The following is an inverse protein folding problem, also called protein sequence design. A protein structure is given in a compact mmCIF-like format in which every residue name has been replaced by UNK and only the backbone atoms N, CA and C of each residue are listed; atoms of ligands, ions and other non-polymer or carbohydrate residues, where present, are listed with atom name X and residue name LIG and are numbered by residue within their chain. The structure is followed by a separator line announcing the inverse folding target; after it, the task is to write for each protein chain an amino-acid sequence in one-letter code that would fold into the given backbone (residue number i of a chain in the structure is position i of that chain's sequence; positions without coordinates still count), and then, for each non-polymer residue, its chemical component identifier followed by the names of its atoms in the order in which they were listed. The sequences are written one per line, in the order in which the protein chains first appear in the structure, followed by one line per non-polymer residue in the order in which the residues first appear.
data_IF_751715904934
#
_entry.id   IF_751715904934
#
_cell.length_a   1.000
_cell.length_b   1.000
_cell.length_c   1.000
_cell.angle_alpha   90.00
_cell.angle_beta   90.00
_cell.angle_gamma   90.00
#
_symmetry.space_group_name_H-M   'P 1'
#
loop_
_entity.id
_entity.type
_entity.pdbx_description
1 polymer ?
#
# COMPACT_ATOMS: atom_id res chain seq x y z
N UNK A 1 -5.08 8.09 25.55
CA UNK A 1 -3.80 8.79 25.08
C UNK A 1 -3.92 10.21 25.97
N UNK A 2 -2.83 10.14 25.68
CA UNK A 2 -2.93 11.90 26.04
C UNK A 2 -3.25 12.89 25.41
N UNK A 3 -3.87 14.16 25.79
CA UNK A 3 -4.90 14.86 25.82
C UNK A 3 -3.92 15.88 24.20
N UNK A 4 -3.16 16.17 24.11
CA UNK A 4 -2.21 16.74 23.31
C UNK A 4 -1.90 15.65 21.91
N UNK A 5 -2.27 14.90 22.18
CA UNK A 5 -1.84 13.64 21.25
C UNK A 5 -2.59 13.49 20.05
N UNK A 6 -3.98 13.33 21.57
CA UNK A 6 -4.99 13.00 20.35
C UNK A 6 -5.37 14.76 19.22
N UNK A 7 -4.93 15.62 20.03
CA UNK A 7 -5.57 16.91 19.14
C UNK A 7 -4.08 16.79 18.36
N UNK A 8 -3.48 15.97 18.32
CA UNK A 8 -2.02 16.16 17.00
C UNK A 8 -2.64 15.42 15.75
N UNK A 9 -2.98 14.10 16.34
CA UNK A 9 -4.01 13.12 15.32
C UNK A 9 -5.07 13.92 14.85
N UNK A 10 -6.19 14.45 15.15
CA UNK A 10 -7.38 15.35 15.03
C UNK A 10 -6.74 16.57 14.00
N UNK A 11 -5.55 16.46 13.53
CA UNK A 11 -5.40 18.08 13.25
C UNK A 11 -4.87 17.08 11.47
N UNK A 12 -4.02 15.93 11.94
CA UNK A 12 -3.44 15.20 10.46
C UNK A 12 -4.54 14.79 10.15
N UNK A 13 -5.13 14.23 10.58
CA UNK A 13 -6.81 13.59 9.77
C UNK A 13 -7.10 14.71 8.95
N UNK A 14 -7.51 15.85 9.38
CA UNK A 14 -8.08 17.22 8.32
C UNK A 14 -6.92 17.51 7.80
N UNK A 15 -5.83 17.35 7.55
CA UNK A 15 -4.93 18.06 6.35
C UNK A 15 -4.95 16.90 5.86
N UNK A 16 -5.11 15.20 5.90
CA UNK A 16 -4.64 14.09 4.92
C UNK A 16 -6.33 14.61 4.10
N UNK A 17 -6.79 14.82 4.83
CA UNK A 17 -8.69 15.16 4.00
C UNK A 17 -8.23 15.98 3.05
N UNK A 18 -7.97 17.59 3.36
CA UNK A 18 -7.50 18.08 2.44
C UNK A 18 -6.60 17.93 1.56
N UNK A 19 -5.45 17.34 1.75
CA UNK A 19 -4.38 16.70 0.70
C UNK A 19 -5.08 15.66 -0.57
N UNK A 20 -6.27 14.75 0.38
CA UNK A 20 -7.04 14.14 -0.73
C UNK A 20 -7.71 14.55 -1.71
N UNK A 21 -8.44 15.87 -1.01
CA UNK A 21 -9.36 16.32 -1.85
C UNK A 21 -8.32 17.31 -2.72
N UNK A 22 -7.38 18.50 -2.60
CA UNK A 22 -6.56 18.49 -3.37
C UNK A 22 -6.03 17.66 -4.64
N UNK A 23 -5.58 16.45 -4.09
CA UNK A 23 -4.97 15.15 -5.17
C UNK A 23 -6.54 15.24 -6.00
N UNK A 24 -7.50 14.99 -5.75
CA UNK A 24 -8.64 14.50 -6.35
C UNK A 24 -8.92 15.32 -7.36
N UNK A 25 -9.08 16.91 -6.94
CA UNK A 25 -9.15 18.19 -7.42
C UNK A 25 -8.08 18.03 -9.09
N UNK A 26 -6.94 18.04 -8.39
CA UNK A 26 -5.59 17.52 -9.30
C UNK A 26 -5.45 16.92 -10.49
N UNK A 27 -6.89 15.45 -10.28
CA UNK A 27 -6.80 14.19 -10.99
C UNK A 27 -8.09 14.60 -12.00
N UNK A 28 -8.74 15.43 -11.70
CA UNK A 28 -9.68 16.00 -12.89
C UNK A 28 -9.62 16.77 -13.87
N UNK A 29 -8.31 17.55 -13.49
CA UNK A 29 -7.50 18.17 -14.75
C UNK A 29 -7.00 17.33 -15.63
N UNK A 30 -6.38 16.11 -15.36
CA UNK A 30 -6.34 15.05 -16.26
C UNK A 30 -7.21 14.03 -17.01
N UNK A 31 -8.24 14.20 -18.02
CA UNK A 31 -8.94 13.71 -18.37
C UNK A 31 -9.43 11.75 -19.18
N UNK A 32 -9.21 11.30 -17.55
CA UNK A 32 -9.39 9.65 -17.38
C UNK A 32 -10.66 9.77 -16.21
N UNK A 33 -11.24 8.62 -16.61
CA UNK A 33 -13.07 7.97 -15.78
C UNK A 33 -12.21 6.86 -15.22
N UNK A 34 -12.61 6.69 -14.06
CA UNK A 34 -12.71 5.76 -13.29
C UNK A 34 -14.15 5.19 -13.21
N UNK A 35 -14.17 4.06 -13.71
CA UNK A 35 -15.55 3.31 -13.85
C UNK A 35 -15.33 1.94 -13.66
N UNK A 36 -15.77 2.24 -12.14
CA UNK A 36 -15.73 0.40 -11.47
C UNK A 36 -14.33 -0.42 -11.46
N UNK A 37 -13.60 0.72 -11.05
CA UNK A 37 -12.38 0.59 -10.88
C UNK A 37 -11.57 0.77 -11.87
N UNK A 38 -11.97 0.80 -13.43
CA UNK A 38 -11.04 0.59 -14.75
C UNK A 38 -10.82 2.14 -14.84
N UNK A 39 -9.82 2.21 -15.37
CA UNK A 39 -9.61 3.59 -16.06
C UNK A 39 -9.60 3.34 -17.57
N UNK A 40 -10.78 4.59 -18.36
CA UNK A 40 -11.12 4.36 -19.20
C UNK A 40 -10.57 6.40 -19.48
N UNK A 41 -9.38 5.91 -20.74
CA UNK A 41 -9.18 7.32 -21.03
C UNK A 41 -9.92 7.68 -22.16
N UNK A 42 -10.59 8.89 -22.47
CA UNK A 42 -11.08 9.35 -23.29
C UNK A 42 -10.26 9.29 -25.21
N UNK A 43 -11.61 8.80 -26.04
CA UNK A 43 -10.98 7.89 -27.28
C UNK A 43 -10.10 8.86 -28.29
N UNK A 44 -10.39 10.36 -28.16
CA UNK A 44 -9.67 10.87 -28.84
C UNK A 44 -8.22 11.33 -28.81
N UNK A 45 -7.85 11.58 -26.95
CA UNK A 45 -6.70 11.61 -26.80
C UNK A 45 -5.70 10.55 -26.85
N UNK A 46 -6.32 9.28 -26.27
CA UNK A 46 -5.22 7.73 -26.87
C UNK A 46 -4.40 7.77 -28.01
N UNK A 47 -5.10 8.72 -29.03
CA UNK A 47 -4.12 8.11 -29.99
C UNK A 47 -3.46 9.50 -30.17
N UNK A 48 -3.04 10.71 -29.65
CA UNK A 48 -2.42 11.63 -29.10
C UNK A 48 -1.20 11.26 -28.22
N UNK A 49 -1.12 10.39 -27.61
CA UNK A 49 -0.33 10.12 -26.31
C UNK A 49 0.10 8.16 -26.57
N UNK A 50 0.06 7.39 -27.85
CA UNK A 50 0.72 6.46 -28.40
C UNK A 50 2.23 6.91 -28.18
N UNK A 51 2.94 6.05 -27.49
CA UNK A 51 4.49 6.12 -28.05
C UNK A 51 4.60 6.13 -29.39
N UNK A 52 5.59 6.70 -30.12
CA UNK A 52 5.73 6.32 -31.61
C UNK A 52 7.08 5.16 -31.64
N UNK A 53 7.14 4.32 -32.46
CA UNK A 53 7.62 3.07 -32.48
C UNK A 53 9.36 3.68 -32.71
N UNK A 54 9.33 4.75 -32.57
CA UNK A 54 10.58 5.66 -32.36
C UNK A 54 11.19 5.83 -30.96
N UNK A 55 10.19 6.22 -29.82
CA UNK A 55 10.21 6.13 -28.91
C UNK A 55 10.62 4.78 -28.25
N UNK A 56 9.93 3.81 -28.54
CA UNK A 56 10.53 2.46 -28.23
C UNK A 56 11.72 1.75 -28.73
N UNK A 57 12.61 2.44 -29.39
CA UNK A 57 13.58 2.00 -30.30
C UNK A 57 14.85 2.73 -29.84
N UNK A 58 14.25 3.92 -29.46
CA UNK A 58 15.48 4.91 -28.14
C UNK A 58 15.37 3.92 -27.26
N UNK A 59 14.44 3.77 -26.86
CA UNK A 59 14.56 3.47 -25.16
C UNK A 59 15.04 2.08 -25.18
N UNK A 60 15.07 1.39 -26.04
CA UNK A 60 16.10 -0.48 -26.34
C UNK A 60 17.24 0.50 -26.76
N UNK A 61 17.81 1.15 -27.95
CA UNK A 61 19.02 1.10 -28.20
C UNK A 61 19.72 2.26 -26.89
N UNK A 62 19.38 3.37 -26.50
CA UNK A 62 19.62 3.78 -25.36
C UNK A 62 19.52 3.42 -24.05
N UNK A 63 19.34 2.58 -23.62
CA UNK A 63 19.20 1.25 -22.52
C UNK A 63 20.86 1.00 -22.25
N UNK A 64 21.47 1.71 -21.25
CA UNK A 64 22.66 1.35 -20.70
C UNK A 64 22.78 0.16 -20.65
N UNK A 65 23.92 -0.53 -21.11
CA UNK A 65 23.52 -2.04 -20.87
C UNK A 65 23.88 -2.44 -19.56
N UNK A 66 24.05 -1.51 -18.61
CA UNK A 66 24.15 -2.11 -16.77
C UNK A 66 22.64 -2.48 -16.64
N UNK A 67 21.73 -1.85 -17.00
CA UNK A 67 20.25 -2.06 -16.71
C UNK A 67 19.35 -3.08 -17.51
N UNK A 68 19.76 -3.70 -18.72
CA UNK A 68 19.71 -4.82 -19.18
C UNK A 68 20.63 -6.04 -18.55
N UNK A 69 21.78 -5.87 -18.04
CA UNK A 69 22.55 -6.90 -17.05
C UNK A 69 21.99 -7.16 -15.44
N UNK A 70 21.40 -6.35 -15.13
CA UNK A 70 20.81 -6.56 -14.03
C UNK A 70 19.06 -6.59 -13.71
N UNK A 71 18.25 -6.50 -14.92
CA UNK A 71 17.15 -7.30 -14.79
C UNK A 71 16.95 -8.29 -14.67
N UNK A 72 17.26 -9.08 -14.59
CA UNK A 72 16.98 -10.86 -14.63
C UNK A 72 17.43 -10.56 -12.79
N UNK A 73 18.03 -9.82 -11.92
CA UNK A 73 18.21 -10.05 -10.80
C UNK A 73 16.73 -9.05 -10.14
N UNK A 74 16.51 -8.10 -10.55
CA UNK A 74 15.20 -7.60 -10.27
C UNK A 74 14.58 -8.03 -10.66
N UNK A 75 14.37 -9.15 -11.68
CA UNK A 75 12.68 -9.73 -11.85
C UNK A 75 13.04 -11.19 -10.78
N UNK A 76 13.99 -11.39 -10.77
CA UNK A 76 14.39 -12.78 -9.73
C UNK A 76 13.43 -12.78 -8.30
N UNK A 77 13.53 -11.60 -7.97
CA UNK A 77 13.09 -11.33 -6.89
C UNK A 77 11.27 -11.52 -6.79
N UNK A 78 10.82 -11.45 -7.85
CA UNK A 78 9.46 -12.15 -7.74
C UNK A 78 9.09 -13.42 -7.26
N UNK A 79 9.70 -14.11 -7.38
CA UNK A 79 9.67 -15.53 -6.63
C UNK A 79 9.79 -15.14 -5.59
N UNK A 80 10.24 -14.82 -4.31
CA UNK A 80 10.15 -14.61 -2.87
C UNK A 80 8.97 -13.72 -3.02
N UNK A 81 8.42 -12.73 -3.43
CA UNK A 81 7.77 -11.91 -3.33
C UNK A 81 6.07 -12.60 -3.41
N UNK A 82 6.20 -13.48 -4.72
CA UNK A 82 4.65 -14.61 -4.63
C UNK A 82 4.63 -15.38 -3.71
N UNK A 83 6.08 -15.86 -3.06
CA UNK A 83 5.86 -17.22 -1.88
C UNK A 83 5.28 -16.00 -0.83
N UNK A 84 6.06 -15.52 -0.36
CA UNK A 84 5.21 -14.49 0.74
C UNK A 84 4.05 -13.90 0.46
N UNK A 85 3.25 -13.40 -0.71
CA UNK A 85 2.19 -13.04 -0.80
C UNK A 85 0.97 -14.41 -0.46
N UNK A 86 1.41 -15.71 -0.97
CA UNK A 86 0.70 -17.08 -0.59
C UNK A 86 0.52 -16.94 0.38
N UNK A 87 2.37 -17.48 1.08
CA UNK A 87 1.98 -17.64 2.49
C UNK A 87 1.34 -16.58 4.01
N UNK A 88 1.33 -15.84 3.59
CA UNK A 88 0.45 -14.70 4.39
C UNK A 88 -0.77 -14.62 4.29
N UNK A 89 -1.24 -14.77 2.54
CA UNK A 89 -2.80 -14.99 2.41
C UNK A 89 -3.38 -16.01 3.17
N UNK A 90 -2.50 -17.17 3.22
CA UNK A 90 -2.41 -18.58 3.71
C UNK A 90 -3.00 -18.08 5.37
N UNK A 91 -1.82 -17.85 5.98
CA UNK A 91 -1.89 -17.38 7.02
C UNK A 91 -3.01 -16.47 7.63
N UNK A 92 -3.28 -15.09 7.02
CA UNK A 92 -4.18 -14.38 7.33
C UNK A 92 -5.56 -15.56 7.22
N UNK A 93 -6.03 -16.28 6.25
CA UNK A 93 -7.46 -17.64 5.84
C UNK A 93 -7.11 -18.23 7.08
N UNK A 94 -6.81 -18.69 7.63
CA UNK A 94 -6.36 -20.14 8.31
C UNK A 94 -6.55 -19.17 9.76
N UNK A 95 -5.56 -18.51 10.31
CA UNK A 95 -5.41 -17.68 11.76
C UNK A 95 -6.30 -16.70 12.02
N UNK A 96 -6.73 -16.13 11.11
CA UNK A 96 -7.63 -14.53 12.19
C UNK A 96 -9.21 -14.92 12.20
N UNK A 97 -9.75 -15.85 11.56
CA UNK A 97 -11.19 -16.47 11.45
C UNK A 97 -10.92 -17.25 12.88
N UNK A 98 -10.29 -17.83 13.27
CA UNK A 98 -9.57 -18.14 14.47
C UNK A 98 -9.81 -17.58 15.87
N UNK A 99 -9.01 -16.45 15.70
CA UNK A 99 -8.83 -15.13 16.57
C UNK A 99 -9.94 -14.46 16.33
N UNK A 100 -10.99 -14.38 15.79
CA UNK A 100 -12.13 -13.33 15.35
C UNK A 100 -11.39 -11.70 14.83
N UNK A 101 -10.31 -11.87 13.86
CA UNK A 101 -9.63 -10.73 13.21
C UNK A 101 -10.22 -10.61 12.09
N UNK A 102 -10.62 -9.56 11.95
CA UNK A 102 -11.19 -9.34 10.46
C UNK A 102 -10.03 -9.56 9.17
N UNK A 103 -10.03 -9.92 8.12
CA UNK A 103 -9.36 -10.26 6.82
C UNK A 103 -9.03 -9.10 6.21
N UNK A 104 -7.73 -8.72 6.21
CA UNK A 104 -7.49 -7.62 5.20
C UNK A 104 -7.63 -8.43 3.45
N UNK A 105 -7.88 -7.10 2.61
CA UNK A 105 -8.85 -7.21 1.75
C UNK A 105 -7.64 -6.81 0.53
N UNK A 106 -7.11 -8.03 -0.43
CA UNK A 106 -5.96 -7.64 -1.20
C UNK A 106 -6.14 -6.36 -1.94
N UNK A 107 -6.81 -6.42 -2.42
CA UNK A 107 -7.50 -5.29 -3.68
C UNK A 107 -7.30 -3.59 -2.94
N UNK A 108 -7.62 -3.53 -1.69
CA UNK A 108 -7.69 -2.33 -1.13
C UNK A 108 -5.79 -1.65 -1.27
N UNK A 109 -4.94 -3.22 -1.41
CA UNK A 109 -2.95 -2.53 -0.97
C UNK A 109 -2.26 -2.64 -2.57
N UNK A 110 -2.66 -3.92 -3.64
CA UNK A 110 -2.12 -4.21 -4.55
C UNK A 110 -3.33 -3.47 -5.74
N UNK A 111 -2.94 -2.44 -6.12
CA UNK A 111 -3.57 -1.71 -7.32
C UNK A 111 -2.77 -1.94 -8.45
N UNK A 112 -3.06 -2.33 -9.63
CA UNK A 112 -2.25 -2.19 -10.52
C UNK A 112 -3.47 -1.75 -11.78
N UNK A 113 -3.02 -0.59 -12.27
CA UNK A 113 -3.88 0.54 -13.09
C UNK A 113 -3.14 1.00 -14.24
N UNK A 114 -1.83 1.63 -14.05
CA UNK A 114 -0.86 1.82 -14.73
C UNK A 114 -0.63 1.42 -15.84
N UNK A 115 -0.85 0.35 -16.18
CA UNK A 115 -0.61 -0.45 -17.78
C UNK A 115 -1.72 -0.23 -18.41
N UNK A 116 -2.71 0.65 -17.94
CA UNK A 116 -3.47 1.32 -18.71
C UNK A 116 -3.11 2.38 -19.73
N UNK A 117 -2.39 3.25 -19.51
CA UNK A 117 -1.26 4.28 -19.64
C UNK A 117 -1.47 3.98 -21.03
N UNK A 118 -1.59 5.03 -22.36
CA UNK A 118 -1.26 4.71 -23.69
C UNK A 118 -0.07 5.11 -24.07
N UNK A 119 0.37 6.14 -23.25
CA UNK A 119 1.71 6.56 -23.53
C UNK A 119 3.10 5.68 -23.01
N UNK A 120 3.21 4.87 -22.20
CA UNK A 120 3.71 3.61 -21.93
C UNK A 120 4.42 2.34 -22.81
N UNK A 121 5.71 2.47 -23.04
CA UNK A 121 5.82 0.98 -23.41
C UNK A 121 5.50 0.11 -22.80
N UNK A 122 5.34 -1.31 -23.97
CA UNK A 122 5.45 -2.74 -22.85
C UNK A 122 5.98 -2.90 -22.08
N UNK A 123 7.59 -3.00 -21.78
CA UNK A 123 8.38 -2.55 -20.82
C UNK A 123 8.40 -1.63 -19.83
N UNK A 124 7.97 -0.82 -19.99
CA UNK A 124 7.58 0.12 -18.90
C UNK A 124 5.84 -0.13 -17.71
N UNK A 125 5.24 -0.59 -19.02
CA UNK A 125 4.08 -0.84 -18.03
C UNK A 125 4.32 -1.99 -17.05
N UNK A 126 5.41 -3.47 -17.94
CA UNK A 126 5.74 -4.11 -16.79
C UNK A 126 6.35 -3.67 -15.95
N UNK A 127 7.34 -2.93 -15.61
CA UNK A 127 8.24 -2.28 -14.40
C UNK A 127 7.13 -1.52 -13.73
N UNK A 128 6.15 -1.05 -14.04
CA UNK A 128 4.69 -0.33 -13.61
C UNK A 128 4.11 -1.40 -12.51
N UNK A 129 3.84 -2.71 -13.61
CA UNK A 129 2.92 -3.79 -12.66
C UNK A 129 3.65 -4.31 -11.88
N UNK A 130 5.06 -4.50 -11.94
CA UNK A 130 6.23 -5.06 -10.81
C UNK A 130 6.49 -4.07 -9.41
N UNK A 131 6.86 -3.03 -10.05
CA UNK A 131 6.72 -1.77 -8.98
C UNK A 131 5.37 -1.81 -8.09
N UNK A 132 4.08 -1.98 -8.90
CA UNK A 132 2.95 -1.61 -7.97
C UNK A 132 2.42 -2.73 -7.73
N UNK A 133 2.96 -4.17 -7.55
CA UNK A 133 2.83 -5.26 -7.63
C UNK A 133 3.70 -5.69 -5.45
N UNK A 134 4.96 -4.89 -5.97
CA UNK A 134 5.88 -5.14 -4.66
C UNK A 134 5.42 -3.97 -3.43
N UNK A 135 5.22 -2.53 -4.11
CA UNK A 135 4.52 -1.74 -2.95
C UNK A 135 3.27 -2.21 -2.02
N UNK A 136 2.54 -2.59 -3.19
CA UNK A 136 1.52 -3.22 -2.70
C UNK A 136 1.49 -4.20 -1.40
N UNK A 137 2.01 -5.37 -2.06
CA UNK A 137 2.19 -6.28 -1.21
C UNK A 137 2.80 -5.92 -0.07
N UNK A 138 3.97 -5.26 -0.08
CA UNK A 138 4.54 -4.79 1.19
C UNK A 138 3.44 -3.86 2.29
N UNK A 139 2.57 -3.15 1.67
CA UNK A 139 1.55 -2.57 2.45
C UNK A 139 0.26 -3.21 3.56
N UNK A 140 0.85 -4.58 2.16
CA UNK A 140 -0.41 -5.78 2.55
C UNK A 140 -0.08 -6.67 3.53
N UNK A 141 0.64 -6.88 3.36
CA UNK A 141 1.62 -7.48 4.80
C UNK A 141 2.09 -6.90 5.92
N UNK A 142 2.34 -6.07 5.83
CA UNK A 142 2.54 -4.60 7.06
C UNK A 142 0.75 -4.80 7.57
N UNK A 143 0.07 -4.41 7.13
CA UNK A 143 -1.23 -4.13 7.91
C UNK A 143 -1.66 -5.86 8.32
N UNK A 144 -1.29 -6.98 8.03
CA UNK A 144 -1.71 -8.61 8.15
C UNK A 144 -0.89 -8.63 9.85
N UNK A 145 0.11 -8.10 9.56
CA UNK A 145 1.05 -8.04 10.70
C UNK A 145 0.35 -7.13 11.93
N UNK A 146 0.40 -5.99 11.60
CA UNK A 146 -0.04 -4.49 12.66
C UNK A 146 -1.34 -5.10 13.45
N UNK A 147 -2.38 -6.11 12.20
CA UNK A 147 -3.71 -6.73 13.11
C UNK A 147 -2.86 -7.86 13.83
N UNK A 148 -2.13 -8.54 13.36
CA UNK A 148 -1.64 -9.73 14.28
C UNK A 148 -0.62 -9.28 15.78
N UNK A 149 -0.45 -8.08 15.43
CA UNK A 149 0.51 -7.29 16.32
C UNK A 149 -1.26 -6.62 17.53
N UNK A 150 -1.61 -6.05 17.19
CA UNK A 150 -2.41 -5.53 17.61
C UNK A 150 -3.55 -6.76 18.67
N UNK A 151 -3.71 -7.81 17.92
CA UNK A 151 -4.31 -9.28 18.97
C UNK A 151 -3.12 -9.55 19.57
N UNK A 152 -1.60 -9.74 19.86
CA UNK A 152 -1.07 -10.30 20.46
C UNK A 152 -0.56 -9.74 21.24
N UNK A 153 0.21 -8.34 21.16
CA UNK A 153 0.94 -7.52 21.53
C UNK A 153 0.76 -6.28 21.15
N UNK A 154 0.09 -5.59 21.68
CA UNK A 154 -0.27 -3.77 20.80
C UNK A 154 0.50 -3.23 22.28
N UNK A 155 2.01 -2.92 22.40
CA UNK A 155 2.67 -2.29 22.89
C UNK A 155 3.75 -1.58 22.24
N UNK A 156 3.88 -0.38 22.17
CA UNK A 156 5.07 0.69 21.62
C UNK A 156 6.40 0.02 21.68
N UNK A 157 7.22 -0.05 20.90
CA UNK A 157 8.72 -0.07 20.57
C UNK A 157 9.42 0.92 21.71
N UNK A 158 10.29 0.86 22.79
CA UNK A 158 10.98 1.46 23.31
C UNK A 158 11.77 2.56 22.66
N UNK A 159 12.51 2.01 21.24
CA UNK A 159 13.09 2.35 20.28
C UNK A 159 12.01 3.00 19.38
N UNK A 160 11.83 4.14 18.98
CA UNK A 160 10.83 4.74 17.76
C UNK A 160 11.53 4.25 16.35
N UNK A 161 10.65 3.04 15.15
CA UNK A 161 10.80 3.11 14.38
C UNK A 161 11.05 3.94 13.21
N UNK A 162 11.65 4.30 12.04
CA UNK A 162 11.14 4.95 11.07
C UNK A 162 10.17 4.92 10.37
N UNK A 163 8.93 3.48 10.51
CA UNK A 163 8.03 3.80 9.80
C UNK A 163 7.31 2.89 11.32
N UNK A 164 5.98 3.23 11.06
CA UNK A 164 4.94 2.37 11.91
C UNK A 164 3.59 2.09 11.34
N UNK A 165 3.06 0.90 11.23
CA UNK A 165 2.16 0.55 10.50
C UNK A 165 0.62 1.32 11.04
N UNK A 166 -0.75 1.69 9.92
CA UNK A 166 -1.56 2.59 10.99
C UNK A 166 -2.12 2.14 12.23
N UNK A 167 -1.83 1.23 12.76
CA UNK A 167 -2.39 0.79 13.97
C UNK A 167 -1.55 1.16 15.18
N UNK A 168 -0.45 1.60 15.28
CA UNK A 168 0.56 1.52 16.55
C UNK A 168 0.51 2.94 16.97
N UNK A 169 -0.60 3.79 17.17
CA UNK A 169 -1.10 4.52 17.33
C UNK A 169 -1.89 4.44 19.21
N UNK A 170 -2.94 3.33 18.63
CA UNK A 170 -3.42 2.64 19.15
C UNK A 170 -2.87 1.83 20.67
N UNK A 171 -1.41 1.61 20.38
CA UNK A 171 -0.97 0.85 21.24
C UNK A 171 -0.71 1.27 22.41
N UNK A 172 -0.55 0.47 23.57
CA UNK A 172 0.05 1.05 24.75
C UNK A 172 1.55 1.69 25.02
N UNK A 173 1.83 2.42 25.73
CA UNK A 173 3.18 2.83 25.67
C UNK A 173 3.75 1.83 26.28
N UNK A 174 5.42 1.97 26.15
CA UNK A 174 6.15 0.30 26.76
C UNK A 174 6.74 1.10 28.10
N UNK A 175 6.17 -0.34 28.85
CA UNK A 175 6.39 -0.29 30.41
C UNK A 175 4.78 -0.47 31.24
N UNK A 176 4.27 0.03 29.89
CA UNK A 176 2.90 0.58 31.32
C UNK A 176 1.99 -1.05 31.41
N UNK A 177 2.26 -1.47 32.62
CA UNK A 177 1.88 -3.17 32.59
C UNK A 177 0.52 -3.11 32.82
N UNK A 178 0.01 -1.58 33.58
CA UNK A 178 -1.39 -2.23 34.33
C UNK A 178 -2.69 -1.29 32.45
N UNK A 179 -2.27 -0.45 32.17
CA UNK A 179 -2.90 0.05 30.78
C UNK A 179 -2.65 -1.29 29.50
N UNK A 180 -1.72 -1.88 30.08
CA UNK A 180 -2.22 -3.47 28.75
C UNK A 180 -2.55 -3.86 29.35
N UNK A 181 -2.91 -4.57 30.49
CA UNK A 181 -4.10 -5.97 30.99
C UNK A 181 -5.15 -4.85 31.06
N UNK A 182 -5.80 -3.80 31.25
CA UNK A 182 -7.37 -2.87 31.23
C UNK A 182 -7.29 -2.70 29.26
N UNK A 183 -6.39 -2.56 28.66
CA UNK A 183 -7.14 -2.30 27.03
C UNK A 183 -6.88 -3.17 26.39
N UNK A 184 -6.23 -4.48 26.71
CA UNK A 184 -5.64 -5.72 25.72
C UNK A 184 -7.27 -6.11 25.36
N UNK A 185 -8.11 -6.40 25.76
CA UNK A 185 -9.75 -7.22 25.66
C UNK A 185 -10.32 -6.43 24.60
N UNK A 186 -9.88 -4.63 25.21
CA UNK A 186 -11.02 -4.01 23.69
C UNK A 186 -9.95 -3.98 22.25
N UNK A 187 -8.86 -3.61 22.59
CA UNK A 187 -7.78 -3.75 21.07
C UNK A 187 -7.82 -5.28 20.48
N UNK A 188 -7.97 -6.23 20.97
CA UNK A 188 -8.44 -7.29 20.80
C UNK A 188 -9.81 -7.73 19.49
N UNK A 189 -10.35 -6.89 20.35
CA UNK A 189 -11.68 -6.93 19.14
C UNK A 189 -11.95 -5.86 18.73
N UNK A 190 -11.62 -4.49 18.66
CA UNK A 190 -12.11 -3.66 18.06
C UNK A 190 -10.82 -3.30 16.38
N UNK A 191 -11.26 -3.72 15.36
CA UNK A 191 -10.18 -3.63 14.49
C UNK A 191 -10.77 -2.85 13.35
N UNK A 192 -11.75 -1.49 14.03
CA UNK A 192 -11.86 -0.69 12.96
C UNK A 192 -10.78 0.35 12.40
N UNK A 193 -10.92 0.79 11.50
CA UNK A 193 -10.13 1.55 10.18
C UNK A 193 -9.66 2.42 11.19
N UNK A 194 -8.56 2.64 11.31
CA UNK A 194 -7.55 3.90 12.42
C UNK A 194 -7.85 5.09 11.56
N UNK A 195 -8.46 5.70 12.30
CA UNK A 195 -9.06 7.24 12.03
C UNK A 195 -8.19 8.42 11.02
N UNK A 196 -6.89 7.96 10.95
CA UNK A 196 -6.48 8.55 10.23
C UNK A 196 -5.95 7.79 9.02
N UNK A 197 -6.72 7.05 8.40
CA UNK A 197 -6.59 6.08 7.28
C UNK A 197 -7.40 6.42 6.21
#
# INVERSE_FOLDING_TARGET
MSPPLDQLYQRLDALQQEIRRELQQAQHRFAYRLERGKVIFDRERRTALKPGLGEFAAYLFGAEIKHVLTAPVIYSCIVPAVILDAWVSTYQAICFPVWGIPRVKRADYIVIDRHYLPYLNPLEKLNCVYCGYFNGLIAYVQEIAGRTEQYWCPIRHAHHPRTVHSRYPLFVDYGDAEGFRDKLRYLRRHFDPAPWR
#
